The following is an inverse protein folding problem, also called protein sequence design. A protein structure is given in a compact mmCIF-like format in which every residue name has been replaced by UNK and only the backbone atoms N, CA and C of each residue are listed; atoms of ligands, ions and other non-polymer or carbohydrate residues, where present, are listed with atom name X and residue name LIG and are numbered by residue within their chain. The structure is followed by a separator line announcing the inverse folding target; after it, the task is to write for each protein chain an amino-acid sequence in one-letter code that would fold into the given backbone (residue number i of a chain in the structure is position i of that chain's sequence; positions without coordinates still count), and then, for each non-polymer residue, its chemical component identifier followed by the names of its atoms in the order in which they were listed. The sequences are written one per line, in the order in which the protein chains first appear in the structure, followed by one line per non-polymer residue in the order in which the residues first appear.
data_IF_086625549957
#
_entry.id   IF_086625549957
#
_cell.length_a   1.000
_cell.length_b   1.000
_cell.length_c   1.000
_cell.angle_alpha   90.00
_cell.angle_beta   90.00
_cell.angle_gamma   90.00
#
_symmetry.space_group_name_H-M   'P 1'
#
loop_
_entity.id
_entity.type
_entity.pdbx_description
1 polymer ?
#
# COMPACT_ATOMS: atom_id res chain seq x y z
N UNK A 1 19.86 5.71 6.14
CA UNK A 1 18.47 5.00 5.58
C UNK A 1 18.06 4.62 4.41
N UNK A 2 17.54 3.79 3.85
CA UNK A 2 17.54 3.81 2.44
C UNK A 2 15.90 3.62 1.99
N UNK A 3 15.77 4.15 0.97
CA UNK A 3 14.10 4.13 0.29
C UNK A 3 13.19 1.87 0.33
N UNK A 4 14.50 1.02 0.24
CA UNK A 4 14.31 -0.24 0.34
C UNK A 4 13.69 -0.51 1.60
N UNK A 5 14.87 0.42 2.63
CA UNK A 5 14.75 -0.10 4.21
C UNK A 5 12.59 0.38 4.60
N UNK A 6 12.22 1.86 3.86
CA UNK A 6 11.23 2.60 4.28
C UNK A 6 10.21 1.65 3.30
N UNK A 7 10.23 0.68 2.26
CA UNK A 7 9.16 0.02 1.68
C UNK A 7 9.49 -1.48 2.54
N UNK A 8 10.19 -2.05 3.10
CA UNK A 8 10.15 -3.28 3.79
C UNK A 8 9.67 -2.80 4.97
N UNK A 9 9.65 -1.76 5.78
CA UNK A 9 8.48 -1.52 6.95
C UNK A 9 7.42 -0.93 6.45
N UNK A 10 7.02 -0.28 5.37
CA UNK A 10 5.58 -0.08 5.02
C UNK A 10 5.18 -1.66 4.25
N UNK A 11 5.49 -2.46 4.41
CA UNK A 11 5.14 -3.96 3.44
C UNK A 11 4.50 -4.56 4.89
N UNK A 12 5.49 -4.83 6.24
CA UNK A 12 5.48 -5.12 7.52
C UNK A 12 4.22 -4.56 7.70
N UNK A 13 3.96 -2.96 8.18
CA UNK A 13 3.07 -2.26 8.90
C UNK A 13 1.30 -3.12 8.07
N UNK A 14 1.59 -2.45 7.04
CA UNK A 14 0.71 -2.93 5.78
C UNK A 14 -0.12 -4.74 6.02
N UNK A 15 0.90 -5.74 6.43
CA UNK A 15 0.60 -6.58 6.36
C UNK A 15 -0.22 -6.62 8.13
N UNK A 16 0.19 -6.44 8.96
CA UNK A 16 -0.18 -6.16 10.03
C UNK A 16 -1.82 -5.74 10.16
N UNK A 17 -1.72 -4.69 9.12
CA UNK A 17 -2.61 -3.83 9.49
C UNK A 17 -4.24 -4.79 8.76
N UNK A 18 -3.92 -5.17 7.15
CA UNK A 18 -4.67 -5.98 6.95
C UNK A 18 -5.15 -7.19 7.00
N UNK A 19 -4.51 -8.07 7.99
CA UNK A 19 -4.27 -9.63 8.31
C UNK A 19 -5.74 -10.06 8.32
N UNK A 20 -6.40 -9.41 8.71
CA UNK A 20 -8.05 -9.19 9.37
C UNK A 20 -8.65 -8.93 8.53
N UNK A 21 -8.43 -8.49 6.73
CA UNK A 21 -9.10 -7.95 5.91
C UNK A 21 -9.33 -9.43 4.70
N UNK A 22 -10.54 -9.68 5.32
CA UNK A 22 -10.43 -11.05 4.52
C UNK A 22 -11.44 -10.90 2.89
N UNK A 23 -11.35 -11.16 1.88
CA UNK A 23 -11.74 -10.74 0.51
C UNK A 23 -11.62 -11.60 -0.29
N UNK A 24 -12.57 -11.47 -0.99
CA UNK A 24 -13.06 -12.54 -2.05
C UNK A 24 -11.89 -12.73 -3.65
N UNK A 25 -11.06 -13.92 -3.71
CA UNK A 25 -9.98 -14.35 -4.90
C UNK A 25 -10.75 -14.82 -6.15
N UNK A 26 -10.29 -14.35 -6.94
CA UNK A 26 -11.02 -14.98 -8.18
C UNK A 26 -10.58 -16.19 -8.42
N UNK A 27 -12.18 -16.80 -8.60
CA UNK A 27 -12.46 -18.54 -8.78
C UNK A 27 -11.76 -18.44 -9.92
N UNK A 28 -11.07 -19.87 -10.19
CA UNK A 28 -10.10 -20.33 -11.07
C UNK A 28 -11.14 -21.92 -11.70
N UNK A 29 -10.69 -22.04 -13.45
CA UNK A 29 -10.99 -23.15 -13.74
C UNK A 29 -11.19 -24.29 -12.63
N UNK A 30 -12.43 -24.76 -12.46
CA UNK A 30 -12.70 -25.95 -11.60
C UNK A 30 -12.39 -26.20 -10.22
N UNK A 31 -13.20 -24.76 -9.62
CA UNK A 31 -13.34 -24.01 -8.58
C UNK A 31 -14.68 -24.53 -7.89
N UNK A 32 -15.33 -25.35 -7.05
CA UNK A 32 -16.40 -24.86 -6.62
C UNK A 32 -17.14 -24.37 -5.43
N UNK A 33 -15.60 -23.61 -4.92
CA UNK A 33 -15.99 -22.80 -3.82
C UNK A 33 -15.31 -21.47 -3.54
N UNK A 34 -16.29 -20.44 -3.51
CA UNK A 34 -15.44 -19.06 -3.37
C UNK A 34 -14.30 -18.90 -2.29
N UNK A 35 -12.79 -18.51 -2.78
CA UNK A 35 -11.92 -18.78 -1.99
C UNK A 35 -11.81 -16.97 -1.46
N UNK A 36 -11.43 -16.91 -0.34
CA UNK A 36 -11.24 -15.86 0.77
C UNK A 36 -10.21 -15.42 1.36
N UNK A 37 -9.15 -14.07 1.22
CA UNK A 37 -7.62 -14.52 2.01
C UNK A 37 -7.22 -12.69 2.22
N UNK A 38 -6.48 -12.45 2.79
CA UNK A 38 -5.89 -11.32 2.97
C UNK A 38 -5.10 -10.90 1.87
N UNK A 39 -5.56 -9.09 1.88
CA UNK A 39 -4.47 -8.72 0.72
C UNK A 39 -2.98 -9.28 0.85
N UNK A 40 -2.58 -9.71 -0.57
CA UNK A 40 -0.89 -9.85 -0.29
C UNK A 40 -0.41 -8.27 -0.54
N UNK A 41 0.76 -8.29 -0.09
CA UNK A 41 1.92 -7.07 -0.25
C UNK A 41 2.98 -7.28 -0.73
N UNK A 42 3.09 -6.43 -1.91
CA UNK A 42 4.49 -6.55 -3.00
C UNK A 42 4.95 -5.45 -3.03
N UNK A 43 6.69 -5.60 -3.38
CA UNK A 43 7.30 -4.56 -3.16
C UNK A 43 7.59 -3.92 -4.57
N UNK A 44 7.49 -2.50 -4.86
CA UNK A 44 8.05 -2.22 -6.76
C UNK A 44 7.30 -2.95 -7.66
N UNK A 45 7.09 -4.26 -7.81
CA UNK A 45 6.01 -4.63 -8.97
C UNK A 45 5.61 -6.00 -8.14
N UNK A 46 4.29 -6.60 -9.47
CA UNK A 46 4.06 -7.91 -8.88
C UNK A 46 5.25 -8.55 -9.81
N UNK A 47 5.18 -10.04 -8.94
CA UNK A 47 5.88 -11.07 -9.21
C UNK A 47 6.05 -11.45 -10.92
N UNK A 48 4.38 -11.58 -11.44
CA UNK A 48 4.52 -11.92 -12.39
C UNK A 48 2.96 -11.27 -13.01
N UNK A 49 3.60 -10.40 -14.20
CA UNK A 49 2.49 -8.94 -14.28
C UNK A 49 1.40 -9.64 -15.60
N UNK A 50 1.39 -10.80 -16.04
CA UNK A 50 0.96 -11.57 -16.77
C UNK A 50 -0.54 -11.88 -16.13
N UNK A 51 0.07 -12.44 -14.64
CA UNK A 51 -1.26 -12.58 -13.91
C UNK A 51 -2.00 -11.74 -12.83
N UNK A 52 -1.39 -10.61 -13.34
CA UNK A 52 -2.06 -9.50 -11.74
C UNK A 52 -3.45 -9.54 -11.45
N UNK A 53 -3.87 -9.99 -12.45
CA UNK A 53 -5.78 -9.25 -11.58
C UNK A 53 -6.09 -10.71 -10.79
N UNK A 54 -5.77 -11.81 -11.60
CA UNK A 54 -5.56 -12.84 -10.72
C UNK A 54 -5.09 -13.29 -8.91
N UNK A 55 -4.00 -12.46 -8.82
CA UNK A 55 -3.53 -12.28 -7.99
C UNK A 55 -4.22 -11.36 -6.99
N UNK A 56 -5.21 -10.56 -7.09
CA UNK A 56 -5.97 -10.10 -6.39
C UNK A 56 -6.96 -10.58 -5.26
N UNK A 57 -6.74 -10.14 -4.07
CA UNK A 57 -6.60 -8.89 -3.43
C UNK A 57 -5.03 -8.24 -3.28
N UNK A 58 -4.68 -7.51 -3.55
CA UNK A 58 -3.08 -7.11 -3.34
C UNK A 58 -3.11 -5.52 -3.34
N UNK A 59 -1.67 -5.45 -2.51
CA UNK A 59 -1.63 -3.79 -2.61
C UNK A 59 0.09 -3.63 -3.07
N UNK A 60 0.61 -2.98 -3.49
CA UNK A 60 2.20 -2.31 -4.60
C UNK A 60 2.12 -1.44 -3.21
N UNK A 61 3.40 -1.54 -2.88
CA UNK A 61 4.03 -0.12 -2.73
C UNK A 61 5.17 0.03 -3.65
N UNK A 62 5.29 1.20 -4.24
CA UNK A 62 6.44 1.46 -5.27
C UNK A 62 6.39 2.83 -5.00
N UNK A 63 8.01 2.75 -4.93
CA UNK A 63 8.83 4.54 -4.94
C UNK A 63 8.74 4.71 -6.17
N UNK A 64 8.07 6.14 -6.36
CA UNK A 64 8.20 7.38 -7.18
C UNK A 64 9.10 8.17 -7.34
N UNK A 65 9.25 9.27 -8.05
CA UNK A 65 10.44 10.42 -7.83
C UNK A 65 11.36 10.27 -6.34
N UNK A 66 12.43 10.40 -6.21
CA UNK A 66 13.06 10.85 -5.08
C UNK A 66 13.27 12.40 -5.13
N UNK A 67 13.00 13.00 -4.42
CA UNK A 67 13.49 14.14 -4.24
C UNK A 67 14.64 14.38 -3.10
N UNK A 68 15.73 15.16 -3.74
CA UNK A 68 16.70 15.53 -2.79
C UNK A 68 17.03 17.08 -2.73
N UNK A 69 17.18 17.45 -1.81
CA UNK A 69 17.68 18.82 -1.59
C UNK A 69 18.77 18.82 -0.32
N UNK A 70 20.26 19.63 -0.98
CA UNK A 70 21.22 19.95 -0.08
C UNK A 70 21.42 21.09 -0.31
N UNK A 71 21.52 21.80 0.89
CA UNK A 71 22.13 23.39 0.62
C UNK A 71 23.33 22.80 1.59
N UNK A 72 24.30 24.01 1.22
CA UNK A 72 25.81 24.01 1.12
C UNK A 72 26.03 24.01 2.94
N UNK A 73 26.33 23.31 3.61
CA UNK A 73 26.36 23.51 4.95
C UNK A 73 25.15 22.99 6.08
N UNK A 74 24.61 22.16 5.23
CA UNK A 74 23.21 21.87 6.25
C UNK A 74 22.81 20.38 5.73
N UNK A 75 22.67 19.69 6.60
CA UNK A 75 22.10 18.02 6.02
C UNK A 75 21.15 18.09 5.33
N UNK A 76 21.64 16.75 4.64
CA UNK A 76 20.70 16.20 3.18
C UNK A 76 19.42 16.11 4.10
N UNK A 77 18.70 17.03 3.27
CA UNK A 77 16.97 16.59 3.24
C UNK A 77 16.35 15.45 2.06
N UNK A 78 15.49 14.18 2.05
CA UNK A 78 15.41 13.60 1.41
C UNK A 78 13.89 13.53 1.33
N UNK A 79 13.23 13.20 0.56
CA UNK A 79 11.49 13.38 0.42
C UNK A 79 11.53 12.46 -0.45
N UNK A 80 11.08 11.02 0.04
CA UNK A 80 10.73 9.89 -0.49
C UNK A 80 9.07 9.52 -1.45
N UNK A 81 8.34 9.81 -2.07
CA UNK A 81 7.21 9.38 -2.63
C UNK A 81 6.81 8.21 -2.93
N UNK A 82 5.93 7.69 -2.04
CA UNK A 82 5.59 5.95 -2.20
C UNK A 82 4.15 6.01 -3.05
N UNK A 83 3.78 5.36 -4.01
CA UNK A 83 2.65 5.44 -4.55
C UNK A 83 2.60 3.33 -3.63
N UNK A 84 1.39 3.97 -3.45
CA UNK A 84 0.52 2.61 -2.81
C UNK A 84 -0.75 1.83 -3.78
N UNK A 85 -0.89 1.07 -4.47
CA UNK A 85 -1.44 0.73 -5.11
C UNK A 85 -2.26 -0.61 -4.73
N UNK A 86 -3.76 -0.70 -4.84
CA UNK A 86 -4.59 -1.25 -4.14
C UNK A 86 -5.31 -2.01 -5.51
N UNK A 87 -5.55 -3.14 -5.12
CA UNK A 87 -6.60 -4.48 -5.50
C UNK A 87 -6.82 -5.23 -5.32
N UNK A 88 -8.56 -4.81 -5.44
CA UNK A 88 -8.96 -6.54 -5.00
C UNK A 88 -10.62 -6.90 -6.08
N UNK A 89 -10.82 -8.12 -6.13
CA UNK A 89 -11.88 -8.97 -6.99
C UNK A 89 -13.05 -9.02 -6.11
N UNK A 90 -14.64 -8.48 -6.63
CA UNK A 90 -15.58 -9.00 -6.12
C UNK A 90 -16.85 -8.94 -7.41
N UNK A 91 -16.89 -10.55 -7.51
CA UNK A 91 -18.12 -10.43 -8.08
C UNK A 91 -19.51 -9.89 -8.19
N UNK A 92 -20.10 -9.24 -6.97
CA UNK A 92 -21.01 -8.17 -6.60
C UNK A 92 -20.53 -6.78 -7.29
N UNK A 93 -20.64 -6.28 -8.06
CA UNK A 93 -20.47 -4.72 -9.14
C UNK A 93 -21.02 -3.58 -8.02
N UNK A 94 -21.78 -4.06 -7.15
CA UNK A 94 -22.28 -2.71 -6.01
C UNK A 94 -21.16 -3.23 -4.70
N UNK A 95 -20.70 -4.04 -4.39
CA UNK A 95 -20.05 -4.37 -2.82
C UNK A 95 -18.66 -4.20 -3.82
N UNK A 96 -18.08 -4.45 -4.82
CA UNK A 96 -16.69 -4.01 -5.80
C UNK A 96 -16.14 -2.73 -5.01
N UNK A 97 -16.34 -1.77 -5.43
CA UNK A 97 -16.10 -0.08 -5.05
C UNK A 97 -16.16 -0.15 -3.49
N UNK A 98 -17.12 -0.49 -2.88
CA UNK A 98 -17.26 -0.27 -1.43
C UNK A 98 -15.91 -1.04 -0.77
N UNK A 99 -15.52 -2.69 -0.70
CA UNK A 99 -14.07 -3.22 -0.39
C UNK A 99 -13.30 -2.54 -1.07
N UNK A 100 -12.81 -2.00 -1.85
CA UNK A 100 -11.88 -1.25 -2.34
C UNK A 100 -11.82 0.00 -1.74
N UNK A 101 -12.75 0.59 -1.80
CA UNK A 101 -12.41 2.22 -0.80
C UNK A 101 -12.87 1.36 0.68
N UNK A 102 -12.85 0.50 1.43
CA UNK A 102 -12.60 0.00 2.65
C UNK A 102 -11.29 -0.27 2.80
N UNK A 103 -10.47 -1.25 2.38
CA UNK A 103 -9.10 -1.45 1.74
C UNK A 103 -8.63 -0.05 2.16
N UNK A 104 -8.65 0.87 1.31
CA UNK A 104 -7.90 2.23 1.22
C UNK A 104 -7.95 2.85 2.04
N UNK A 105 -9.41 3.29 2.73
CA UNK A 105 -9.74 3.95 3.74
C UNK A 105 -9.24 3.65 5.57
N UNK A 106 -8.85 2.01 5.44
CA UNK A 106 -8.40 1.55 6.12
C UNK A 106 -7.08 1.50 6.42
N UNK A 107 -5.87 1.27 5.57
CA UNK A 107 -4.43 1.94 5.23
C UNK A 107 -4.43 3.35 5.70
N UNK A 108 -5.20 4.03 5.23
CA UNK A 108 -5.21 5.65 5.12
C UNK A 108 -5.29 5.76 7.29
N UNK A 109 -6.51 5.06 7.64
CA UNK A 109 -6.37 5.37 8.86
C UNK A 109 -5.38 5.25 9.90
N UNK A 110 -4.86 3.70 9.58
CA UNK A 110 -4.28 3.19 10.54
C UNK A 110 -2.96 3.90 10.33
N UNK A 111 -2.63 4.53 9.16
CA UNK A 111 -1.41 5.06 8.80
C UNK A 111 -1.23 6.68 8.92
N UNK A 112 -2.54 7.56 9.41
CA UNK A 112 -2.63 8.49 10.11
C UNK A 112 -2.67 8.31 12.02
N UNK A 113 -3.00 7.44 12.39
CA UNK A 113 -2.73 7.05 13.59
C UNK A 113 -1.36 6.86 14.41
N UNK A 114 -0.72 5.96 13.87
CA UNK A 114 0.97 6.05 14.22
C UNK A 114 2.16 6.76 13.03
N UNK A 115 1.65 7.75 11.97
CA UNK A 115 2.20 8.59 11.53
C UNK A 115 3.75 8.43 10.93
N UNK A 116 4.48 7.06 11.62
CA UNK A 116 5.66 6.62 11.75
C UNK A 116 5.54 5.14 11.27
N UNK A 117 6.59 4.52 10.12
CA UNK A 117 7.01 3.49 10.15
C UNK A 117 8.67 3.23 10.69
N UNK A 118 8.95 1.82 11.07
CA UNK A 118 10.32 1.66 11.46
C UNK A 118 10.50 0.48 12.42
N UNK A 119 12.09 0.10 12.59
CA UNK A 119 12.28 -1.23 13.50
C UNK A 119 12.52 -0.25 14.59
N UNK A 120 12.02 -1.21 15.67
CA UNK A 120 12.07 -1.59 17.10
C UNK A 120 13.46 -2.52 17.61
N UNK A 121 14.61 -2.09 17.89
CA UNK A 121 15.74 -2.97 18.76
C UNK A 121 15.12 -3.58 19.64
N UNK A 122 15.56 -5.19 20.41
CA UNK A 122 15.78 -5.86 21.06
C UNK A 122 15.47 -4.63 22.52
N UNK A 123 16.04 -3.67 22.18
CA UNK A 123 16.43 -2.93 23.94
C UNK A 123 14.98 -1.64 23.36
N UNK A 124 13.92 -2.27 23.23
CA UNK A 124 12.53 -1.35 22.89
C UNK A 124 12.89 -0.01 22.14
N UNK A 125 14.28 0.39 21.62
CA UNK A 125 14.54 1.91 20.78
C UNK A 125 14.62 1.59 19.75
N UNK A 126 13.94 2.47 19.09
CA UNK A 126 13.97 2.89 17.42
C UNK A 126 15.21 2.91 16.94
N UNK A 127 15.42 1.73 15.84
CA UNK A 127 16.70 1.50 15.07
C UNK A 127 16.74 2.52 14.09
N UNK A 128 15.35 3.12 12.94
CA UNK A 128 15.07 3.41 12.24
C UNK A 128 13.87 3.72 11.92
N UNK A 129 13.24 5.12 11.95
CA UNK A 129 11.85 5.39 11.74
C UNK A 129 11.57 6.68 10.67
N UNK A 130 10.81 6.11 9.79
CA UNK A 130 10.41 6.86 8.77
C UNK A 130 9.27 7.72 9.42
N UNK A 131 9.03 9.08 9.09
CA UNK A 131 8.16 9.81 9.61
C UNK A 131 7.32 10.54 8.28
N UNK A 132 5.34 10.46 8.58
CA UNK A 132 4.72 10.48 6.63
C UNK A 132 4.91 11.94 7.18
N UNK A 133 5.16 12.72 5.62
CA UNK A 133 5.12 14.49 5.92
C UNK A 133 3.84 14.35 5.05
N UNK A 134 3.30 15.34 6.06
CA UNK A 134 1.97 15.49 6.02
C UNK A 134 1.62 17.23 5.63
N UNK A 135 2.11 18.08 4.53
CA UNK A 135 2.23 19.09 4.28
C UNK A 135 1.51 20.02 3.26
N UNK A 136 1.24 21.12 3.45
CA UNK A 136 0.73 21.81 2.12
C UNK A 136 1.02 21.72 0.60
N UNK A 137 2.13 21.16 0.47
CA UNK A 137 2.75 20.70 -0.51
C UNK A 137 3.01 19.27 -0.77
N UNK A 138 2.59 18.33 0.42
CA UNK A 138 2.69 16.98 0.22
C UNK A 138 1.55 16.03 0.87
N UNK A 139 0.49 16.47 0.29
CA UNK A 139 -0.77 15.71 0.38
C UNK A 139 -1.08 14.29 0.39
N UNK A 140 -1.94 13.40 1.28
CA UNK A 140 -2.07 12.23 1.30
C UNK A 140 -3.47 12.42 0.18
N UNK A 141 -3.17 11.76 -0.75
CA UNK A 141 -3.88 11.92 -1.80
C UNK A 141 -4.41 10.49 -1.72
N UNK A 142 -5.97 9.96 -2.13
CA UNK A 142 -6.38 8.93 -2.22
C UNK A 142 -7.03 8.53 -3.57
N UNK A 143 -7.00 8.10 -4.48
CA UNK A 143 -7.08 7.83 -5.82
C UNK A 143 -7.98 6.67 -6.13
N UNK A 144 -9.33 6.18 -6.04
CA UNK A 144 -10.09 5.37 -6.65
C UNK A 144 -10.23 5.62 -8.12
N UNK A 145 -9.38 4.30 -9.03
CA UNK A 145 -9.61 4.65 -10.25
C UNK A 145 -11.04 4.40 -10.96
N UNK A 146 -11.75 4.94 -11.96
CA UNK A 146 -12.68 5.22 -12.56
C UNK A 146 -12.88 4.22 -13.83
N UNK A 147 -12.25 3.22 -13.84
CA UNK A 147 -11.76 2.28 -15.12
C UNK A 147 -12.68 0.90 -14.87
N UNK A 148 -13.81 0.60 -16.19
CA UNK A 148 -14.54 -0.34 -16.64
C UNK A 148 -13.68 -1.87 -16.62
N UNK A 149 -13.04 -2.01 -15.31
CA UNK A 149 -12.04 -3.67 -15.55
C UNK A 149 -12.90 -4.57 -14.62
N UNK A 150 -14.11 -4.24 -14.34
CA UNK A 150 -15.13 -5.25 -13.91
C UNK A 150 -14.51 -6.52 -13.83
N UNK A 151 -14.21 -7.78 -13.25
CA UNK A 151 -15.01 -7.86 -11.81
C UNK A 151 -13.67 -7.42 -10.57
N UNK A 152 -12.80 -6.64 -11.26
CA UNK A 152 -11.30 -6.13 -10.70
C UNK A 152 -11.72 -4.68 -10.50
N UNK A 153 -11.14 -4.04 -8.83
CA UNK A 153 -11.65 -2.96 -8.66
C UNK A 153 -10.16 -2.33 -8.27
N UNK A 154 -9.77 -1.13 -8.83
CA UNK A 154 -8.50 -0.44 -8.28
C UNK A 154 -8.61 0.70 -7.68
N UNK A 155 -7.34 1.04 -7.13
CA UNK A 155 -7.25 2.77 -6.35
C UNK A 155 -5.79 2.99 -6.31
N UNK A 156 -5.39 4.19 -6.10
CA UNK A 156 -3.81 4.36 -5.58
C UNK A 156 -4.54 5.10 -4.30
N UNK A 157 -2.85 5.11 -3.56
CA UNK A 157 -2.66 6.41 -2.82
C UNK A 157 -1.07 6.79 -2.67
N UNK A 158 -1.18 8.13 -2.57
CA UNK A 158 0.36 8.69 -2.61
C UNK A 158 0.48 9.19 -1.47
N UNK A 159 1.76 8.90 -1.18
CA UNK A 159 2.29 9.50 0.55
C UNK A 159 3.59 10.01 0.33
N UNK A 160 3.92 10.80 1.01
CA UNK A 160 5.50 11.35 1.34
C UNK A 160 6.17 11.10 2.65
N UNK A 161 7.71 10.57 2.44
CA UNK A 161 8.16 10.54 3.79
C UNK A 161 9.65 11.04 3.79
#
# INVERSE_FOLDING_TARGET
MTSVVLLEQLKAFTEKIMADMILPVAMQQGDTEQAYRAPEVYLMRLPDSRAAKKKAPYIIHRVIPLETEQQPGSEERTVVSVRSTFCCYNPDEQEGDLALLNMMERFRVELLKVRKVGAVGADGKPRYQFTLDISPDHKLESIPYDEESKPYYAGEMITYW
#
